data_IF_488056480093
#
_entry.id   IF_488056480093
#
_cell.length_a   1.000
_cell.length_b   1.000
_cell.length_c   1.000
_cell.angle_alpha   90.00
_cell.angle_beta   90.00
_cell.angle_gamma   90.00
#
_symmetry.space_group_name_H-M   'P 1'
#
loop_
_entity.id
_entity.type
_entity.pdbx_description
1 polymer ?
#
# COMPACT_ATOMS: atom_id res chain seq x y z
N UNK A 1 -13.93 6.74 10.07
CA UNK A 1 -12.53 6.25 9.97
C UNK A 1 -12.21 4.78 10.25
N UNK A 2 -11.66 4.08 9.10
CA UNK A 2 -10.97 2.16 9.63
C UNK A 2 -10.23 2.36 10.05
N UNK A 3 -10.38 2.33 11.48
CA UNK A 3 -9.05 2.23 12.46
C UNK A 3 -8.49 0.71 12.10
N UNK A 4 -7.29 0.80 11.84
CA UNK A 4 -5.94 -0.86 11.36
C UNK A 4 -5.07 -0.60 12.70
N UNK A 5 -6.04 -1.26 13.26
CA UNK A 5 -5.47 -1.84 14.85
C UNK A 5 -4.32 -2.03 14.24
N UNK A 6 -3.10 -0.93 14.76
CA UNK A 6 -1.50 -1.20 14.57
C UNK A 6 -0.67 -2.25 14.21
N UNK A 7 -0.98 -3.04 13.29
CA UNK A 7 -0.64 -4.03 12.28
C UNK A 7 -0.79 -3.60 10.32
N UNK A 8 0.73 -3.86 10.33
CA UNK A 8 0.97 -3.74 8.78
C UNK A 8 -0.08 -4.05 8.08
N UNK A 9 -0.59 -3.72 6.84
CA UNK A 9 -1.50 -4.71 6.18
C UNK A 9 -0.76 -5.17 5.19
N UNK A 10 -0.85 -5.91 4.36
CA UNK A 10 -0.07 -6.54 3.34
C UNK A 10 -0.98 -5.67 2.30
N UNK A 11 0.11 -5.75 1.25
CA UNK A 11 -0.06 -5.02 -0.54
C UNK A 11 -1.61 -5.74 -0.78
N UNK A 12 -1.47 -7.23 -1.19
CA UNK A 12 -2.67 -7.93 -1.34
C UNK A 12 -3.79 -7.77 -0.77
N UNK A 13 -3.48 -8.13 0.62
CA UNK A 13 -4.75 -7.58 1.67
C UNK A 13 -5.42 -6.35 1.31
N UNK A 14 -4.68 -5.26 0.82
CA UNK A 14 -4.99 -3.68 0.87
C UNK A 14 -5.65 -3.46 -0.69
N UNK A 15 -5.09 -4.64 -1.81
CA UNK A 15 -5.86 -4.74 -3.21
C UNK A 15 -7.27 -5.18 -3.12
N UNK A 16 -7.29 -6.33 -2.28
CA UNK A 16 -8.70 -6.69 -1.84
C UNK A 16 -9.95 -5.96 -1.19
N UNK A 17 -9.48 -4.86 -0.68
CA UNK A 17 -10.22 -4.08 0.08
C UNK A 17 -10.68 -3.21 -0.48
N UNK A 18 -9.69 -2.41 -0.99
CA UNK A 18 -10.15 -1.43 -2.41
C UNK A 18 -10.92 -1.85 -3.52
N UNK A 19 -10.63 -3.47 -4.21
CA UNK A 19 -11.19 -3.81 -5.52
C UNK A 19 -10.30 -3.51 -6.42
N UNK A 20 -8.97 -3.24 -6.17
CA UNK A 20 -8.53 -2.87 -7.22
C UNK A 20 -7.35 -4.58 -7.53
N UNK A 21 -6.88 -4.34 -8.32
CA UNK A 21 -6.25 -5.37 -9.60
C UNK A 21 -4.63 -5.50 -8.59
N UNK A 22 -3.92 -6.61 -7.96
CA UNK A 22 -2.89 -6.40 -7.66
C UNK A 22 -1.83 -5.76 -8.48
N UNK A 23 -1.75 -6.36 -9.58
CA UNK A 23 -0.69 -5.85 -10.47
C UNK A 23 -0.64 -4.02 -11.18
N UNK A 24 -2.02 -3.67 -10.96
CA UNK A 24 -2.29 -2.28 -10.59
C UNK A 24 -1.72 -1.66 -9.73
N UNK A 25 -2.37 -2.22 -8.58
CA UNK A 25 -1.86 -1.59 -7.39
C UNK A 25 -0.23 -1.52 -6.83
N UNK A 26 0.64 -2.77 -7.51
CA UNK A 26 2.01 -3.07 -7.62
C UNK A 26 2.54 -1.60 -8.28
N UNK A 27 1.70 -1.33 -9.45
CA UNK A 27 2.89 -0.56 -10.81
C UNK A 27 2.25 0.86 -10.11
N UNK A 28 1.23 1.22 -9.09
CA UNK A 28 0.86 2.55 -8.60
C UNK A 28 2.23 2.69 -7.19
N UNK A 29 2.37 1.26 -6.70
CA UNK A 29 3.37 2.15 -5.26
C UNK A 29 4.63 2.04 -6.50
N UNK A 30 5.15 0.94 -6.92
CA UNK A 30 6.24 1.21 -8.22
C UNK A 30 6.34 2.94 -8.51
N UNK A 31 5.49 3.59 -8.89
CA UNK A 31 5.18 4.94 -9.10
C UNK A 31 5.25 5.85 -7.88
N UNK A 32 4.68 5.83 -7.18
CA UNK A 32 4.95 6.51 -5.78
C UNK A 32 6.23 6.36 -5.27
N UNK A 33 7.24 4.73 -5.44
CA UNK A 33 8.70 5.00 -4.96
C UNK A 33 9.49 5.68 -5.93
N UNK A 34 9.13 5.44 -7.44
CA UNK A 34 9.89 5.94 -8.56
C UNK A 34 9.93 7.84 -8.25
N UNK A 35 8.65 8.52 -7.38
CA UNK A 35 8.50 9.65 -6.80
C UNK A 35 9.48 10.31 -5.32
N UNK A 36 10.14 9.32 -4.93
CA UNK A 36 11.09 9.28 -3.99
C UNK A 36 10.22 8.63 -2.14
N UNK A 37 9.39 8.20 -2.57
CA UNK A 37 8.43 7.52 -1.28
C UNK A 37 9.16 6.32 -1.08
N UNK A 38 9.34 5.91 0.13
CA UNK A 38 9.88 4.51 0.42
C UNK A 38 9.35 4.04 0.98
N UNK A 39 7.81 2.99 0.54
CA UNK A 39 7.21 1.48 1.16
C UNK A 39 7.93 0.75 2.40
N UNK A 40 7.71 0.47 3.59
CA UNK A 40 8.23 -0.39 4.52
C UNK A 40 7.89 -1.48 3.81
N UNK A 41 9.11 -2.78 4.27
CA UNK A 41 8.99 -3.92 3.26
C UNK A 41 9.09 -5.08 4.70
N UNK A 42 8.20 -5.43 4.89
CA UNK A 42 8.87 -7.21 6.19
C UNK A 42 9.64 -7.91 5.22
N UNK A 43 10.51 -8.98 6.19
CA UNK A 43 11.79 -9.61 5.95
C UNK A 43 11.18 -10.68 5.09
N UNK A 44 10.33 -10.97 4.67
CA UNK A 44 10.05 -11.50 3.18
C UNK A 44 10.30 -10.46 1.79
N UNK A 45 10.23 -9.38 2.05
CA UNK A 45 10.01 -8.30 1.01
C UNK A 45 9.01 -7.95 0.41
N UNK A 46 7.98 -8.14 0.78
CA UNK A 46 6.48 -7.45 0.55
C UNK A 46 6.40 -6.44 1.92
N UNK A 47 5.29 -5.63 0.66
CA UNK A 47 5.04 -4.05 0.99
C UNK A 47 4.20 -4.44 2.27
N UNK A 48 4.69 -3.79 3.45
CA UNK A 48 3.66 -3.62 4.88
C UNK A 48 3.23 -2.53 4.69
N UNK A 49 2.09 -2.13 4.46
CA UNK A 49 1.29 -0.73 4.29
C UNK A 49 1.37 -0.11 5.88
N UNK A 50 0.80 0.71 6.06
CA UNK A 50 0.51 1.55 7.40
C UNK A 50 -0.38 2.92 7.10
N UNK A 51 -1.02 2.76 7.99
CA UNK A 51 -2.02 3.86 7.71
C UNK A 51 -1.24 5.31 6.94
N UNK A 52 -0.41 5.86 7.37
CA UNK A 52 -0.26 6.80 6.22
C UNK A 52 0.59 6.62 4.81
N UNK A 53 1.13 4.97 4.70
CA UNK A 53 1.07 4.20 3.17
C UNK A 53 -0.40 3.89 2.71
N UNK A 54 -1.52 3.64 3.38
CA UNK A 54 -2.36 3.71 2.49
C UNK A 54 -2.85 5.22 2.50
N UNK A 55 -2.89 6.08 3.03
CA UNK A 55 -3.41 7.55 2.82
C UNK A 55 -2.77 8.31 0.99
N UNK A 56 -1.50 7.78 1.32
CA UNK A 56 -0.59 8.39 -0.26
C UNK A 56 -1.54 7.80 -1.23
N UNK A 57 -1.40 5.94 -0.73
CA UNK A 57 -1.57 5.17 -2.33
C UNK A 57 -3.22 5.73 -2.49
N UNK A 58 -4.02 5.51 -1.83
CA UNK A 58 -5.52 6.69 -2.05
C UNK A 58 -5.12 7.46 -2.95
N UNK A 59 -4.16 8.74 -2.38
CA UNK A 59 -4.49 9.74 -2.73
C UNK A 59 -3.56 9.59 -4.47
N UNK A 60 -3.41 8.66 -4.88
CA UNK A 60 -2.82 8.21 -6.65
C UNK A 60 -4.01 7.05 -7.07
N UNK A 61 -5.26 6.71 -6.18
CA UNK A 61 -6.15 5.72 -6.85
C UNK A 61 -7.39 6.99 -6.81
N UNK A 62 -7.29 7.75 -7.21
CA UNK A 62 -8.43 8.70 -7.38
C UNK A 62 -8.14 9.70 -8.43
#
# INVERSE_FOLDING_TARGET
>A
MISLNDKPMHLDQFAKLIQMDESRLSRICQGIENNGYVFNRNEQGHIDLSESDITVVLSFCL
#
